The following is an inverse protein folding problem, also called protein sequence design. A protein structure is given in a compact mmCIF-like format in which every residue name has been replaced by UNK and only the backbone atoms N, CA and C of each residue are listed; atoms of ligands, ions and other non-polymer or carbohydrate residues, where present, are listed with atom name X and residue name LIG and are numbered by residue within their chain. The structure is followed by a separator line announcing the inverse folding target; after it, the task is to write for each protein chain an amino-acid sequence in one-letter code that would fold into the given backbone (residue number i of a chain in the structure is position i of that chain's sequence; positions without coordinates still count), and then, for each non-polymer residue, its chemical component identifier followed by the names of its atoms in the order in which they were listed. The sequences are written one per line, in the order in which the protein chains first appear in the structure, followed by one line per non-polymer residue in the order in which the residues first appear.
data_IF_495517202410
#
_entry.id   IF_495517202410
#
_cell.length_a   1.000
_cell.length_b   1.000
_cell.length_c   1.000
_cell.angle_alpha   90.00
_cell.angle_beta   90.00
_cell.angle_gamma   90.00
#
_symmetry.space_group_name_H-M   'P 1'
#
loop_
_entity.id
_entity.type
_entity.pdbx_description
1 polymer ?
#
# COMPACT_ATOMS: atom_id res chain seq x y z
N UNK A 1 -5.79 -12.40 0.44
CA UNK A 1 -7.12 -11.97 0.07
C UNK A 1 -6.33 -10.31 0.30
N UNK A 2 -7.00 -9.31 -0.75
CA UNK A 2 -6.24 -8.11 -0.22
C UNK A 2 -7.74 -7.34 0.45
N UNK A 3 -7.47 -6.40 1.63
CA UNK A 3 -8.36 -5.75 2.27
C UNK A 3 -7.50 -4.92 2.65
N UNK A 4 -8.24 -3.97 3.39
CA UNK A 4 -7.50 -2.51 4.00
C UNK A 4 -6.73 -3.03 5.63
N UNK A 5 -7.39 -4.03 5.86
CA UNK A 5 -6.96 -4.50 7.31
C UNK A 5 -5.86 -5.11 7.13
N UNK A 6 -5.19 -6.01 6.09
CA UNK A 6 -4.49 -6.46 5.44
C UNK A 6 -3.67 -5.42 4.51
N UNK A 7 -3.58 -4.27 4.58
CA UNK A 7 -3.04 -3.13 4.05
C UNK A 7 -1.20 -3.30 3.99
N UNK A 8 -0.51 -3.83 5.27
CA UNK A 8 0.97 -4.38 5.34
C UNK A 8 1.23 -5.22 4.12
N UNK A 9 0.06 -6.53 4.01
CA UNK A 9 0.27 -7.44 2.76
C UNK A 9 0.09 -7.22 1.63
N UNK A 10 -0.65 -6.34 1.39
CA UNK A 10 -0.74 -5.29 0.07
C UNK A 10 0.43 -4.29 -0.52
N UNK A 11 0.93 -3.45 0.79
CA UNK A 11 2.06 -3.15 0.81
C UNK A 11 3.18 -3.35 0.10
N UNK A 12 3.60 -4.84 1.20
CA UNK A 12 4.16 -5.77 0.78
C UNK A 12 4.27 -6.15 -1.28
N UNK A 13 2.87 -6.61 -1.22
CA UNK A 13 3.45 -6.84 -2.75
C UNK A 13 3.39 -5.32 -3.78
N UNK A 14 2.71 -4.15 -3.51
CA UNK A 14 3.10 -3.16 -4.15
C UNK A 14 4.55 -2.74 -3.93
N UNK A 15 5.44 -2.55 -3.23
CA UNK A 15 6.85 -2.57 -2.93
C UNK A 15 7.72 -3.36 -3.99
N UNK A 16 7.44 -4.17 -4.48
CA UNK A 16 8.25 -5.28 -4.79
C UNK A 16 7.86 -5.31 -6.24
N UNK A 17 6.70 -4.61 -6.94
CA UNK A 17 6.02 -4.62 -8.63
C UNK A 17 6.45 -3.08 -8.92
N UNK A 18 7.14 -2.65 -10.24
CA UNK A 18 7.30 -1.44 -10.64
C UNK A 18 6.49 -0.56 -10.61
N UNK A 19 4.89 -0.81 -11.37
CA UNK A 19 4.11 0.18 -10.89
C UNK A 19 3.21 -0.15 -9.15
N UNK A 20 3.91 -0.33 -8.58
CA UNK A 20 3.40 -0.02 -7.43
C UNK A 20 3.13 1.05 -6.43
N UNK A 21 4.68 1.37 -6.53
CA UNK A 21 4.52 3.13 -5.96
C UNK A 21 3.35 3.75 -6.83
N UNK A 22 3.11 3.78 -7.45
CA UNK A 22 1.95 4.85 -8.72
C UNK A 22 0.77 3.92 -8.04
N UNK A 23 0.72 2.89 -7.84
CA UNK A 23 -0.74 2.16 -7.31
C UNK A 23 -0.58 2.54 -6.08
N UNK A 24 0.03 2.36 -5.00
CA UNK A 24 0.05 2.98 -3.59
C UNK A 24 -0.12 4.76 -3.54
N UNK A 25 0.17 5.66 -4.21
CA UNK A 25 -0.68 6.44 -4.89
C UNK A 25 -1.86 7.24 -5.09
N UNK A 26 -2.31 5.86 -5.80
CA UNK A 26 -3.84 6.14 -6.03
C UNK A 26 -4.67 5.61 -4.97
N UNK A 27 -4.14 4.59 -4.16
CA UNK A 27 -5.12 3.86 -2.96
C UNK A 27 -4.75 5.13 -2.00
N UNK A 28 -3.44 5.51 -1.80
CA UNK A 28 -3.48 7.06 -1.02
C UNK A 28 -4.55 7.70 -1.12
N UNK A 29 -4.44 8.44 -2.45
CA UNK A 29 -5.32 9.64 -2.78
C UNK A 29 -6.65 9.54 -2.57
N UNK A 30 -7.07 8.30 -2.68
CA UNK A 30 -8.93 7.79 -2.38
C UNK A 30 -9.09 7.50 -1.30
N UNK A 31 -8.20 7.01 0.04
CA UNK A 31 -8.16 7.22 1.39
C UNK A 31 -8.24 8.55 1.77
N UNK A 32 -8.20 9.29 1.20
CA UNK A 32 -8.12 10.90 1.95
C UNK A 32 -9.10 11.49 1.36
N UNK A 33 -10.25 10.98 0.64
CA UNK A 33 -11.80 11.69 0.73
C UNK A 33 -13.08 10.64 1.42
N UNK A 34 -13.62 11.95 2.47
CA UNK A 34 -14.52 11.66 2.67
C UNK A 34 -15.64 11.30 1.87
N UNK A 35 -17.08 10.90 2.06
CA UNK A 35 -18.45 10.52 1.25
C UNK A 35 -18.83 12.18 0.51
N UNK A 36 -18.13 12.97 0.98
CA UNK A 36 -18.80 14.65 -0.06
C UNK A 36 -17.68 14.54 -1.13
N UNK A 37 -16.39 14.33 -1.05
CA UNK A 37 -15.33 14.11 -1.95
C UNK A 37 -15.47 13.18 -2.57
N UNK A 38 -16.01 11.78 -2.17
CA UNK A 38 -16.18 10.63 -3.46
C UNK A 38 -17.25 11.17 -4.37
N UNK A 39 -18.30 12.12 -3.59
CA UNK A 39 -20.10 12.33 -4.33
C UNK A 39 -18.94 13.30 -5.45
N UNK A 40 -18.33 13.73 -4.67
CA UNK A 40 -17.85 15.36 -5.99
C UNK A 40 -17.23 14.72 -6.57
N UNK A 41 -16.06 13.75 -6.74
CA UNK A 41 -15.21 12.98 -7.77
C UNK A 41 -16.16 12.16 -8.71
N UNK A 42 -17.76 11.55 -8.53
CA UNK A 42 -18.13 10.80 -9.37
C UNK A 42 -18.78 11.99 -10.24
N UNK A 43 -19.24 13.45 -9.86
CA UNK A 43 -20.02 13.76 -10.75
C UNK A 43 -19.13 14.73 -11.81
N UNK A 44 -17.59 14.10 -11.72
CA UNK A 44 -16.69 14.68 -12.81
C UNK A 44 -16.09 13.39 -13.27
N UNK A 45 -16.92 12.55 -13.30
CA UNK A 45 -16.79 11.15 -14.31
C UNK A 45 -17.29 11.49 -15.22
N UNK A 46 -16.72 10.94 -16.78
CA UNK A 46 -17.26 11.30 -17.88
C UNK A 46 -17.80 9.69 -18.84
N UNK A 47 -18.37 9.20 -19.35
CA UNK A 47 -18.43 7.86 -19.62
C UNK A 47 -17.23 7.18 -20.66
N UNK A 48 -17.50 5.85 -20.19
CA UNK A 48 -15.99 5.35 -20.88
C UNK A 48 -15.99 5.35 -22.87
N UNK A 49 -14.92 5.39 -22.72
CA UNK A 49 -14.85 5.32 -24.46
C UNK A 49 -14.90 3.60 -24.81
N UNK A 50 -15.34 3.08 -25.89
CA UNK A 50 -15.74 1.79 -26.22
C UNK A 50 -14.01 1.15 -26.09
N UNK A 51 -12.93 1.64 -26.45
CA UNK A 51 -11.49 1.33 -26.57
C UNK A 51 -10.94 0.66 -24.81
N UNK A 52 -11.69 0.93 -24.14
CA UNK A 52 -11.79 0.81 -22.70
C UNK A 52 -11.63 -0.48 -22.44
N UNK A 53 -12.44 -1.16 -23.14
CA UNK A 53 -13.30 -2.44 -23.09
C UNK A 53 -11.86 -3.73 -23.87
N UNK A 54 -11.36 -3.22 -24.58
CA UNK A 54 -10.05 -3.73 -25.19
C UNK A 54 -9.48 -3.95 -23.91
N UNK A 55 -8.48 -2.23 -23.81
CA UNK A 55 -7.64 -2.49 -23.23
C UNK A 55 -7.74 -3.39 -21.80
N UNK A 56 -8.74 -3.10 -21.15
CA UNK A 56 -9.00 -4.31 -20.33
C UNK A 56 -9.35 -5.69 -20.17
N UNK A 57 -9.68 -6.10 -21.23
CA UNK A 57 -9.40 -7.57 -22.08
C UNK A 57 -8.03 -7.91 -21.92
N UNK A 58 -7.42 -7.50 -22.85
CA UNK A 58 -5.68 -7.26 -22.39
C UNK A 58 -4.78 -7.24 -21.73
N UNK A 59 -5.04 -6.59 -20.58
CA UNK A 59 -4.84 -6.39 -19.52
C UNK A 59 -4.89 -8.08 -18.76
N UNK A 60 -6.30 -8.10 -18.08
CA UNK A 60 -6.76 -9.30 -17.77
C UNK A 60 -5.86 -10.33 -18.12
N UNK A 61 -5.72 -10.20 -19.99
CA UNK A 61 -5.03 -11.62 -20.57
C UNK A 61 -3.76 -12.05 -20.10
N UNK A 62 -2.75 -10.38 -19.77
CA UNK A 62 -1.62 -10.15 -19.20
C UNK A 62 -1.43 -10.80 -17.81
N UNK A 63 -2.54 -10.65 -16.89
CA UNK A 63 -2.53 -10.83 -15.87
C UNK A 63 -2.43 -12.66 -15.81
N UNK A 64 -3.23 -13.18 -16.35
CA UNK A 64 -3.42 -14.44 -15.92
C UNK A 64 -2.00 -15.57 -16.44
N UNK A 65 -1.04 -14.82 -17.61
CA UNK A 65 -0.18 -15.53 -17.74
C UNK A 65 0.88 -15.54 -16.74
N UNK A 66 0.97 -14.52 -15.35
CA UNK A 66 1.73 -14.31 -14.62
C UNK A 66 1.98 -15.23 -13.42
N UNK A 67 2.66 -16.19 -12.82
CA UNK A 67 2.65 -17.61 -12.00
C UNK A 67 2.27 -16.83 -10.67
N UNK A 68 1.60 -17.47 -9.95
CA UNK A 68 1.35 -17.20 -8.70
C UNK A 68 2.48 -17.59 -7.54
N UNK A 69 3.25 -17.34 -6.66
CA UNK A 69 3.70 -17.50 -5.65
C UNK A 69 3.86 -18.73 -5.28
N UNK A 70 2.87 -19.97 -5.17
CA UNK A 70 2.32 -21.07 -4.85
C UNK A 70 3.12 -21.98 -6.35
N UNK A 71 3.18 -21.36 -7.19
CA UNK A 71 3.71 -22.08 -8.13
C UNK A 71 5.26 -21.87 -8.59
N UNK A 72 5.55 -21.24 -7.91
CA UNK A 72 7.31 -20.18 -7.99
C UNK A 72 8.16 -21.08 -7.06
N UNK A 73 7.53 -21.78 -5.66
CA UNK A 73 7.67 -22.60 -4.60
C UNK A 73 9.34 -23.72 -4.66
N UNK A 74 10.61 -23.29 -4.79
CA UNK A 74 11.24 -24.33 -4.96
C UNK A 74 12.03 -24.01 -6.53
N UNK A 75 11.28 -23.18 -7.66
CA UNK A 75 12.54 -22.12 -8.20
C UNK A 75 13.15 -20.88 -8.39
N UNK A 76 13.17 -20.06 -9.24
CA UNK A 76 14.31 -19.02 -9.19
C UNK A 76 14.13 -18.18 -7.90
N UNK A 77 14.92 -17.88 -6.93
CA UNK A 77 14.56 -16.92 -5.92
C UNK A 77 14.30 -15.67 -6.37
N UNK A 78 14.97 -15.00 -7.41
CA UNK A 78 14.32 -13.73 -8.33
C UNK A 78 13.07 -13.93 -8.62
N UNK A 79 12.66 -14.83 -9.64
CA UNK A 79 10.83 -14.96 -9.63
C UNK A 79 10.12 -14.54 -8.33
N UNK A 80 10.76 -15.49 -7.15
CA UNK A 80 10.15 -15.32 -5.51
C UNK A 80 9.52 -13.84 -5.03
N UNK A 81 11.00 -13.06 -4.93
CA UNK A 81 10.79 -12.09 -4.52
C UNK A 81 10.13 -10.72 -5.38
N UNK A 82 9.26 -11.16 -6.71
CA UNK A 82 8.75 -10.11 -7.04
C UNK A 82 7.13 -10.81 -7.29
N UNK A 83 7.29 -11.72 -6.98
CA UNK A 83 5.72 -12.82 -6.86
C UNK A 83 5.06 -12.57 -6.16
N UNK A 84 3.84 -11.50 -6.20
CA UNK A 84 3.04 -11.28 -5.48
C UNK A 84 2.08 -12.15 -4.53
N UNK A 85 1.50 -11.86 -3.37
CA UNK A 85 0.79 -12.49 -2.59
C UNK A 85 -0.35 -12.89 -3.16
N UNK A 86 -0.96 -11.89 -3.31
CA UNK A 86 -2.53 -11.98 -4.00
C UNK A 86 -2.46 -11.66 -5.18
N UNK A 87 -3.39 -10.78 -6.27
CA UNK A 87 -3.96 -10.96 -7.35
C UNK A 87 -4.60 -9.76 -7.64
N UNK A 88 -4.48 -8.95 -9.04
CA UNK A 88 -5.31 -7.58 -9.25
C UNK A 88 -6.93 -7.79 -8.74
N UNK A 89 -7.10 -9.30 -9.47
CA UNK A 89 -8.87 -9.43 -8.77
C UNK A 89 -8.80 -9.09 -7.18
N UNK A 90 -8.24 -9.72 -6.40
CA UNK A 90 -8.38 -9.97 -5.25
C UNK A 90 -8.09 -8.57 -4.67
N UNK A 91 -7.11 -7.56 -5.61
CA UNK A 91 -7.11 -5.79 -5.60
C UNK A 91 -8.09 -5.12 -6.27
N UNK A 92 -8.63 -5.43 -6.80
CA UNK A 92 -10.07 -4.45 -7.56
C UNK A 92 -10.97 -4.64 -6.58
N UNK A 93 -11.28 -6.31 -5.89
CA UNK A 93 -12.22 -6.49 -4.96
C UNK A 93 -12.09 -5.31 -3.50
N UNK A 94 -10.64 -5.51 -3.45
CA UNK A 94 -10.69 -4.11 -1.84
C UNK A 94 -10.52 -3.04 -2.44
N UNK A 95 -10.28 -2.45 -3.62
CA UNK A 95 -10.94 -1.20 -4.05
C UNK A 95 -12.18 -0.77 -4.24
N UNK A 96 -13.10 -1.54 -4.50
CA UNK A 96 -14.73 -1.59 -4.34
C UNK A 96 -15.26 -1.97 -2.84
N UNK A 97 -14.34 -2.49 -2.32
CA UNK A 97 -15.65 -3.08 -0.59
C UNK A 97 -14.86 -2.02 0.17
N UNK A 98 -13.67 -1.70 0.15
CA UNK A 98 -12.80 -1.11 1.41
C UNK A 98 -12.31 0.68 0.94
N UNK A 99 -11.88 0.53 -0.26
CA UNK A 99 -11.26 1.82 -0.74
C UNK A 99 -12.15 2.99 -0.83
N UNK A 100 -13.19 2.84 -1.46
CA UNK A 100 -14.38 3.19 -2.27
C UNK A 100 -15.63 3.66 -1.55
N UNK A 101 -15.27 2.96 -0.20
CA UNK A 101 -16.04 3.07 0.55
C UNK A 101 -15.92 3.77 1.80
N UNK A 102 -16.05 5.06 2.07
CA UNK A 102 -15.83 5.81 2.97
C UNK A 102 -16.22 5.92 4.52
N UNK A 103 -17.12 5.11 4.80
CA UNK A 103 -17.93 5.13 5.72
C UNK A 103 -17.48 3.10 6.32
N UNK A 104 -16.25 3.05 5.73
CA UNK A 104 -15.92 1.82 5.86
C UNK A 104 -15.99 0.82 7.94
N UNK A 105 -16.94 0.26 8.02
CA UNK A 105 -17.20 -0.32 8.77
C UNK A 105 -18.35 0.35 10.19
N UNK A 106 -18.73 1.41 9.26
CA UNK A 106 -19.87 2.02 9.99
C UNK A 106 -21.70 2.09 9.97
N UNK A 107 -21.28 0.43 9.17
CA UNK A 107 -22.92 -0.02 8.54
C UNK A 107 -23.66 1.05 7.70
N UNK A 108 -23.38 1.79 7.42
CA UNK A 108 -24.55 2.80 6.19
C UNK A 108 -23.52 3.12 4.57
N UNK A 109 -23.31 1.75 4.18
CA UNK A 109 -22.77 1.60 2.85
C UNK A 109 -23.42 2.35 1.91
N UNK A 110 -23.74 3.34 1.69
CA UNK A 110 -24.31 4.47 0.38
C UNK A 110 -23.61 3.68 -1.13
N UNK A 111 -24.13 3.62 -2.23
CA UNK A 111 -24.12 3.62 -3.34
C UNK A 111 -22.96 4.02 -3.66
N UNK A 112 -21.60 3.25 -4.04
CA UNK A 112 -20.32 3.76 -4.80
C UNK A 112 -21.07 3.93 -6.25
N UNK A 113 -20.90 4.93 -7.07
CA UNK A 113 -20.93 5.53 -8.06
C UNK A 113 -20.10 4.44 -9.29
N UNK A 114 -20.67 4.31 -9.84
CA UNK A 114 -19.99 2.92 -10.81
C UNK A 114 -19.24 3.03 -11.85
N UNK A 115 -19.49 4.23 -12.21
CA UNK A 115 -18.52 4.94 -13.07
C UNK A 115 -17.17 5.43 -12.36
N UNK A 116 -17.32 5.44 -11.81
CA UNK A 116 -16.04 6.23 -10.63
C UNK A 116 -15.13 5.07 -10.53
N UNK A 117 -15.93 3.52 -10.23
CA UNK A 117 -15.26 2.32 -9.51
C UNK A 117 -14.56 2.26 -10.59
N UNK A 118 -15.34 2.13 -11.78
CA UNK A 118 -14.53 1.71 -13.18
C UNK A 118 -13.32 2.56 -13.69
N UNK A 119 -13.68 4.10 -13.39
CA UNK A 119 -12.30 4.83 -13.29
C UNK A 119 -11.18 4.50 -12.96
N UNK A 120 -11.35 4.26 -11.26
CA UNK A 120 -10.56 3.90 -10.25
C UNK A 120 -9.41 2.60 -10.90
N UNK A 121 -10.34 1.48 -11.25
CA UNK A 121 -10.52 0.04 -11.54
C UNK A 121 -9.28 -0.08 -12.21
N UNK A 122 -9.70 0.74 -13.69
CA UNK A 122 -8.74 0.94 -14.59
C UNK A 122 -7.56 1.52 -14.36
N UNK A 123 -6.91 2.70 -13.68
CA UNK A 123 -5.85 3.42 -13.09
C UNK A 123 -4.90 2.25 -12.31
N UNK A 124 -5.25 1.42 -11.79
CA UNK A 124 -4.87 0.85 -10.79
C UNK A 124 -4.50 -0.60 -12.12
N UNK A 125 -4.94 -1.13 -12.77
CA UNK A 125 -4.82 -1.78 -13.99
C UNK A 125 -3.75 -1.25 -14.53
N UNK A 126 -3.82 -0.31 -14.96
CA UNK A 126 -2.47 0.43 -15.26
C UNK A 126 -1.31 0.57 -14.64
N UNK A 127 -0.88 0.94 -13.49
CA UNK A 127 -0.19 0.35 -12.75
C UNK A 127 0.21 -0.77 -11.95
N UNK A 128 -0.60 -1.41 -11.60
CA UNK A 128 -0.34 -2.63 -11.07
C UNK A 128 0.25 -3.66 -12.18
N UNK A 129 -0.24 -3.69 -13.13
CA UNK A 129 0.15 -4.57 -14.31
C UNK A 129 1.17 -3.96 -15.41
N UNK A 130 2.31 -2.55 -14.59
CA UNK A 130 2.60 -1.94 -15.31
C UNK A 130 3.53 -2.84 -16.66
N UNK A 131 4.61 -3.76 -16.24
CA UNK A 131 5.10 -4.69 -16.98
C UNK A 131 4.27 -5.75 -17.96
N UNK A 132 3.27 -5.74 -17.92
CA UNK A 132 2.59 -7.10 -18.59
C UNK A 132 1.36 -6.07 -19.62
N UNK A 133 1.35 -4.66 -19.15
CA UNK A 133 0.45 -3.99 -20.27
C UNK A 133 1.15 -3.33 -21.31
N UNK A 134 0.69 -3.01 -22.37
CA UNK A 134 1.64 -2.12 -23.64
C UNK A 134 1.40 -0.44 -22.81
N UNK A 135 2.51 -0.20 -23.44
CA UNK A 135 2.15 1.64 -22.91
C UNK A 135 1.01 2.59 -23.25
N UNK A 136 0.30 1.89 -24.52
CA UNK A 136 -0.55 2.56 -25.31
C UNK A 136 -1.79 2.12 -24.53
N UNK A 137 -1.83 0.75 -23.71
CA UNK A 137 -3.24 0.45 -23.13
C UNK A 137 -3.08 0.60 -21.63
N UNK A 138 -1.78 1.04 -21.14
CA UNK A 138 -1.42 1.82 -20.01
C UNK A 138 -1.95 3.30 -19.70
N UNK A 139 -1.81 3.88 -21.10
CA UNK A 139 -2.32 5.06 -21.00
C UNK A 139 -3.77 5.67 -21.62
N UNK A 140 -4.12 4.24 -22.14
CA UNK A 140 -5.26 4.22 -22.30
C UNK A 140 -6.55 4.05 -21.00
N UNK A 141 -5.91 3.32 -20.19
CA UNK A 141 -6.65 3.14 -18.88
C UNK A 141 -6.63 3.90 -17.82
N UNK A 142 -5.36 4.79 -17.85
CA UNK A 142 -5.11 5.48 -16.98
C UNK A 142 -5.49 7.23 -17.15
N UNK A 143 -5.78 7.30 -18.63
CA UNK A 143 -6.24 8.83 -19.58
C UNK A 143 -7.23 8.91 -18.26
N UNK A 144 -8.45 8.74 -18.03
CA UNK A 144 -9.49 9.11 -17.19
C UNK A 144 -9.23 9.27 -15.55
N UNK A 145 -8.54 8.92 -15.27
CA UNK A 145 -8.22 9.23 -13.63
C UNK A 145 -6.82 10.06 -13.67
N UNK A 146 -6.18 10.30 -14.89
CA UNK A 146 -4.92 11.37 -14.88
C UNK A 146 -5.86 12.59 -15.29
N UNK A 147 -7.09 12.43 -15.86
CA UNK A 147 -7.88 13.95 -16.39
C UNK A 147 -8.49 14.37 -14.80
N UNK A 148 -9.56 13.51 -14.17
CA UNK A 148 -10.10 13.39 -12.75
C UNK A 148 -8.82 13.67 -12.00
N UNK A 149 -7.71 13.43 -11.93
CA UNK A 149 -6.48 13.85 -10.64
C UNK A 149 -5.96 15.26 -10.85
N UNK A 150 -6.24 15.89 -12.07
CA UNK A 150 -5.85 17.55 -12.16
C UNK A 150 -6.98 18.68 -11.89
N UNK A 151 -8.52 17.98 -11.89
CA UNK A 151 -9.28 18.61 -11.28
C UNK A 151 -9.51 18.82 -9.80
N UNK A 152 -8.88 17.75 -8.89
CA UNK A 152 -8.78 17.58 -7.26
C UNK A 152 -7.87 18.38 -6.80
N UNK A 153 -7.91 19.29 -5.64
CA UNK A 153 -7.49 19.98 -4.77
C UNK A 153 -6.18 19.89 -4.62
N UNK A 154 -5.21 20.38 -4.90
CA UNK A 154 -3.60 19.69 -3.39
C UNK A 154 -4.15 19.11 -2.34
N UNK A 155 -3.57 18.61 -2.09
CA UNK A 155 -4.16 17.90 -0.53
C UNK A 155 -3.37 19.18 0.32
N UNK A 156 -4.53 19.63 0.72
CA UNK A 156 -4.09 20.96 1.67
C UNK A 156 -4.65 20.64 3.20
N UNK A 157 -4.82 19.51 3.17
CA UNK A 157 -4.83 18.93 4.97
C UNK A 157 -3.99 18.60 5.46
N UNK A 158 -3.71 18.46 7.11
CA UNK A 158 -3.62 17.43 8.03
C UNK A 158 -3.63 16.22 7.67
N UNK A 159 -2.41 15.26 7.56
CA UNK A 159 -2.43 13.47 7.23
C UNK A 159 -3.29 13.01 8.21
N UNK A 160 -3.98 11.82 8.52
CA UNK A 160 -5.34 11.11 9.03
C UNK A 160 -4.17 10.35 9.91
N UNK A 161 -2.99 10.35 9.95
CA UNK A 161 -2.24 9.59 11.19
C UNK A 161 -1.47 10.57 11.93
N UNK A 162 -0.73 10.22 12.78
CA UNK A 162 0.18 11.07 13.96
C UNK A 162 1.45 11.10 13.51
N UNK A 163 2.21 12.09 13.94
CA UNK A 163 2.84 13.34 13.70
C UNK A 163 3.84 12.14 13.90
N UNK A 164 4.64 10.99 14.55
CA UNK A 164 5.14 9.93 14.12
C UNK A 164 5.38 9.30 13.20
N UNK A 165 4.23 8.66 13.30
CA UNK A 165 4.43 7.97 11.65
C UNK A 165 5.00 8.93 9.88
N UNK A 166 4.15 10.54 10.49
CA UNK A 166 4.65 11.00 9.49
C UNK A 166 6.36 11.49 9.08
N UNK A 167 7.07 11.58 10.33
CA UNK A 167 8.22 11.48 10.93
C UNK A 167 8.95 9.95 10.51
N UNK A 168 8.21 8.89 10.70
CA UNK A 168 8.91 7.98 10.05
C UNK A 168 9.05 7.80 8.66
N UNK A 169 7.89 8.04 7.96
CA UNK A 169 7.63 8.02 6.09
C UNK A 169 8.61 9.05 5.35
N UNK A 170 8.67 10.55 6.43
CA UNK A 170 9.72 11.31 5.74
C UNK A 170 11.60 10.44 6.04
N UNK A 171 11.60 10.00 7.55
CA UNK A 171 13.08 9.56 7.66
C UNK A 171 13.02 8.65 6.44
N UNK A 172 12.27 7.93 6.21
CA UNK A 172 12.38 6.79 5.25
C UNK A 172 12.83 7.36 3.56
N UNK A 173 12.08 8.07 3.56
CA UNK A 173 12.21 9.12 1.97
C UNK A 173 14.28 9.64 1.90
N UNK A 174 14.79 9.28 3.15
CA UNK A 174 15.95 9.90 3.19
C UNK A 174 16.59 8.86 3.34
N UNK A 175 16.44 7.39 3.15
CA UNK A 175 17.51 6.68 3.63
C UNK A 175 18.08 6.54 2.93
N UNK A 176 19.40 6.28 3.33
CA UNK A 176 21.20 5.64 2.49
C UNK A 176 21.15 4.19 2.22
N UNK A 177 22.06 4.22 1.12
CA UNK A 177 22.65 2.59 0.95
C UNK A 177 23.10 1.64 2.77
N UNK A 178 23.46 3.00 3.43
CA UNK A 178 24.17 1.99 4.42
C UNK A 178 23.23 1.92 4.91
N UNK A 179 22.02 2.46 5.56
CA UNK A 179 20.43 2.63 6.45
C UNK A 179 20.27 1.56 5.84
N UNK A 180 19.73 1.27 4.64
CA UNK A 180 19.51 -0.19 3.70
C UNK A 180 20.05 -1.16 4.51
N UNK A 181 21.05 -1.57 4.28
CA UNK A 181 21.92 -2.57 4.67
C UNK A 181 21.88 -2.75 6.24
N UNK A 182 21.76 -1.62 7.24
CA UNK A 182 21.05 -1.66 8.38
C UNK A 182 19.98 -2.23 8.40
N UNK A 183 18.83 -1.61 7.92
CA UNK A 183 17.66 -2.33 7.95
C UNK A 183 17.43 -3.50 7.24
N UNK A 184 18.18 -4.42 6.29
CA UNK A 184 18.47 -5.57 6.23
C UNK A 184 19.12 -6.21 6.60
N UNK A 185 19.78 -6.47 8.09
CA UNK A 185 20.80 -6.82 8.96
C UNK A 185 19.78 -6.83 10.53
N UNK A 186 18.51 -5.84 10.56
CA UNK A 186 17.90 -5.72 11.55
C UNK A 186 16.86 -6.96 11.45
N UNK A 187 16.28 -6.74 9.59
CA UNK A 187 15.63 -8.09 9.55
C UNK A 187 16.02 -9.74 9.13
N UNK A 188 16.92 -9.28 9.12
CA UNK A 188 18.00 -10.97 9.68
C UNK A 188 17.88 -11.24 11.02
N UNK A 189 18.46 -10.05 11.92
CA UNK A 189 18.22 -10.65 13.08
C UNK A 189 16.43 -11.25 13.97
N UNK A 190 16.39 -10.00 13.32
CA UNK A 190 14.12 -10.42 13.62
C UNK A 190 13.89 -11.97 13.72
N UNK A 191 14.54 -11.97 12.73
CA UNK A 191 14.13 -13.75 11.93
C UNK A 191 14.73 -14.62 12.64
N UNK A 192 16.52 -14.76 13.00
CA UNK A 192 17.08 -15.51 13.83
C UNK A 192 16.78 -15.42 15.01
N UNK A 193 16.47 -14.49 15.50
CA UNK A 193 16.10 -14.68 16.89
C UNK A 193 14.94 -14.92 17.74
N UNK A 194 13.82 -15.50 16.53
CA UNK A 194 12.47 -16.04 16.30
C UNK A 194 11.67 -15.49 17.10
N UNK A 195 12.05 -13.81 17.36
CA UNK A 195 11.06 -13.09 17.82
C UNK A 195 9.63 -13.32 17.44
N UNK A 196 8.39 -12.76 18.04
CA UNK A 196 6.84 -13.01 17.79
C UNK A 196 6.28 -12.05 17.23
N UNK A 197 7.05 -11.51 15.67
CA UNK A 197 6.82 -10.14 14.83
C UNK A 197 5.69 -10.52 14.58
N UNK A 198 5.07 -12.09 14.01
CA UNK A 198 3.55 -12.30 13.43
C UNK A 198 2.41 -12.05 14.42
N UNK A 199 2.86 -12.24 15.94
CA UNK A 199 2.01 -12.18 17.19
C UNK A 199 1.41 -10.93 17.28
N UNK A 200 3.06 -10.14 17.70
CA UNK A 200 2.49 -8.73 17.85
C UNK A 200 2.04 -7.62 16.69
N UNK A 201 2.58 -8.24 15.33
CA UNK A 201 2.06 -7.37 14.02
C UNK A 201 0.61 -7.98 14.10
N UNK A 202 0.14 -9.05 14.26
CA UNK A 202 -1.71 -9.38 14.37
C UNK A 202 -2.57 -8.45 15.36
N UNK A 203 -1.75 -8.37 16.69
CA UNK A 203 -2.14 -7.54 17.65
C UNK A 203 -2.43 -5.93 17.27
N UNK A 204 -1.45 -5.81 16.84
CA UNK A 204 -1.52 -3.98 16.51
C UNK A 204 -2.33 -4.33 15.40
N UNK A 205 -2.66 -5.05 14.35
CA UNK A 205 -3.93 -4.85 13.86
C UNK A 205 -5.00 -5.42 14.01
N UNK A 206 -5.42 -5.98 14.99
CA UNK A 206 -6.42 -5.70 16.02
C UNK A 206 -6.98 -4.30 16.26
N UNK A 207 -5.54 -3.88 17.52
CA UNK A 207 -5.79 -2.78 17.90
C UNK A 207 -6.11 -1.68 16.47
N UNK A 208 -5.56 -1.52 15.06
CA UNK A 208 -5.60 -0.47 14.28
C UNK A 208 -7.59 -0.67 14.14
N UNK A 209 -8.12 -2.03 13.86
CA UNK A 209 -9.65 -2.28 13.68
C UNK A 209 -10.44 -1.83 14.82
N UNK A 210 -10.15 -2.45 16.41
CA UNK A 210 -10.65 -1.82 17.41
C UNK A 210 -10.89 -0.42 17.12
N UNK A 211 -10.06 0.21 16.66
CA UNK A 211 -9.73 1.59 17.05
C UNK A 211 -10.34 2.54 16.21
N UNK A 212 -11.08 1.81 15.03
CA UNK A 212 -11.25 2.26 13.33
C UNK A 212 -10.36 3.19 12.49
N UNK A 213 -8.96 2.96 13.14
CA UNK A 213 -7.83 3.51 12.44
C UNK A 213 -7.14 2.65 11.17
N UNK A 214 -8.11 1.61 10.50
CA UNK A 214 -8.30 0.74 9.22
C UNK A 214 -7.71 1.85 8.18
N UNK A 215 -8.65 2.86 7.53
CA UNK A 215 -8.31 3.69 6.45
C UNK A 215 -7.01 4.56 7.35
N UNK A 216 -6.85 5.16 7.76
CA UNK A 216 -5.70 5.82 8.23
C UNK A 216 -4.17 5.13 7.84
N UNK A 217 -4.41 4.10 8.84
CA UNK A 217 -2.99 3.38 8.77
C UNK A 217 -3.59 2.80 7.77
N UNK A 218 -3.84 2.13 6.61
CA UNK A 218 -3.91 1.54 5.31
C UNK A 218 -3.04 2.91 4.19
N UNK A 219 -3.38 4.22 4.65
CA UNK A 219 -2.91 5.29 4.16
C UNK A 219 -1.58 5.24 4.43
N UNK A 220 -1.43 5.66 5.68
CA UNK A 220 0.39 5.38 6.20
C UNK A 220 0.89 4.35 5.50
N UNK A 221 0.53 2.97 5.19
CA UNK A 221 1.09 1.94 4.44
C UNK A 221 1.55 2.02 3.12
N UNK A 222 0.83 2.81 2.51
CA UNK A 222 0.69 3.02 1.14
C UNK A 222 1.53 4.30 0.75
N UNK A 223 1.71 4.99 1.67
CA UNK A 223 2.49 5.94 1.79
C UNK A 223 3.81 5.24 2.60
N UNK A 224 4.26 4.88 2.99
CA UNK A 224 5.09 4.17 2.98
C UNK A 224 5.76 3.29 1.89
N UNK A 225 5.23 2.66 0.96
CA UNK A 225 5.43 2.03 -0.22
C UNK A 225 6.12 3.12 -1.21
N UNK A 226 5.70 4.53 -1.58
CA UNK A 226 5.74 5.52 -1.96
C UNK A 226 7.24 5.81 -1.35
N UNK A 227 7.70 5.82 -0.06
CA UNK A 227 8.91 6.05 0.43
C UNK A 227 9.89 4.94 0.50
N UNK A 228 9.45 4.29 0.64
CA UNK A 228 10.70 2.98 -0.17
C UNK A 228 11.10 3.17 -1.40
N UNK A 229 10.19 3.83 -2.29
CA UNK A 229 10.64 3.63 -3.66
C UNK A 229 11.34 4.82 -4.19
N UNK A 230 11.05 5.72 -3.67
CA UNK A 230 11.91 6.98 -3.21
C UNK A 230 12.96 7.04 -2.86
N UNK A 231 13.34 6.39 -1.72
CA UNK A 231 14.44 5.96 -1.32
C UNK A 231 15.35 5.21 -2.01
N UNK A 232 14.73 4.53 -2.89
CA UNK A 232 15.79 3.32 -3.69
C UNK A 232 16.33 2.39 -3.30
N UNK A 233 15.59 1.57 -1.85
CA UNK A 233 15.94 0.84 -1.40
C UNK A 233 15.63 -0.45 -2.39
N UNK A 234 16.60 -1.70 -2.76
CA UNK A 234 16.73 -2.89 -3.38
C UNK A 234 15.22 -3.28 -3.43
N UNK A 235 14.79 -4.20 -4.37
CA UNK A 235 14.05 -4.70 -4.68
C UNK A 235 13.95 -6.32 -3.63
N UNK A 236 14.94 -6.83 -3.86
CA UNK A 236 15.70 -7.88 -3.21
C UNK A 236 15.68 -7.51 -1.57
N UNK A 237 15.79 -6.58 -1.05
CA UNK A 237 16.46 -6.02 0.43
C UNK A 237 14.72 -5.93 1.07
N UNK A 238 13.91 -5.30 -0.35
CA UNK A 238 12.71 -5.16 0.38
C UNK A 238 11.74 -6.37 1.06
N UNK A 239 12.05 -7.51 -0.53
CA UNK A 239 11.56 -9.17 -0.24
C UNK A 239 12.00 -9.88 0.90
N UNK A 240 13.32 -9.53 1.67
CA UNK A 240 14.16 -10.34 2.03
C UNK A 240 13.93 -9.72 3.64
N UNK A 241 13.41 -8.56 3.41
CA UNK A 241 12.28 -8.01 5.07
C UNK A 241 12.35 -7.19 5.78
N UNK A 242 13.37 -5.81 4.66
CA UNK A 242 13.20 -4.45 5.00
C UNK A 242 11.65 -3.93 4.93
N UNK A 243 10.84 -4.77 4.10
CA UNK A 243 9.43 -4.16 4.45
C UNK A 243 8.66 -4.81 5.63
N UNK A 244 9.03 -5.52 6.19
CA UNK A 244 8.16 -6.26 7.61
C UNK A 244 8.88 -4.68 8.80
N UNK A 245 9.77 -5.08 8.72
CA UNK A 245 10.92 -3.80 9.99
C UNK A 245 9.64 -2.59 10.00
N UNK A 246 10.05 -1.98 8.31
CA UNK A 246 9.32 -0.35 7.97
C UNK A 246 7.91 -0.76 8.61
N UNK A 247 7.20 -1.73 7.85
CA UNK A 247 5.23 -1.58 8.34
C UNK A 247 5.44 -1.92 9.37
N UNK A 248 6.19 -2.83 10.16
CA UNK A 248 5.74 -2.89 11.35
C UNK A 248 5.94 -1.70 12.22
N UNK A 249 6.93 -1.35 12.08
CA UNK A 249 6.96 0.30 13.01
C UNK A 249 5.88 1.38 12.40
N UNK A 250 5.41 1.42 11.31
CA UNK A 250 4.06 2.02 10.79
C UNK A 250 2.72 1.99 11.65
N UNK A 251 2.55 0.02 11.59
CA UNK A 251 1.93 -0.27 12.53
C UNK A 251 1.77 -0.10 13.87
N UNK A 252 2.78 -0.16 14.32
CA UNK A 252 2.98 0.13 15.96
C UNK A 252 3.08 1.61 16.22
N UNK A 253 3.58 2.58 15.46
CA UNK A 253 3.22 3.50 15.53
C UNK A 253 1.61 4.25 15.44
N UNK A 254 1.06 3.54 14.37
CA UNK A 254 -0.70 3.63 14.13
C UNK A 254 -1.30 3.83 15.71
N UNK A 255 -1.15 2.89 16.39
CA UNK A 255 -1.76 2.41 17.67
C UNK A 255 -1.07 2.18 19.15
N UNK A 256 0.17 2.82 19.05
CA UNK A 256 0.91 3.01 20.21
C UNK A 256 0.15 3.00 21.42
N UNK A 257 -0.63 3.87 21.81
CA UNK A 257 -1.32 4.14 22.46
C UNK A 257 -2.81 2.67 23.02
N UNK A 258 -2.91 2.12 21.69
CA UNK A 258 -3.70 0.65 22.22
C UNK A 258 -2.91 -0.78 22.48
N UNK A 259 -1.49 -0.57 22.13
CA UNK A 259 -0.79 -2.17 21.80
C UNK A 259 0.01 -2.30 23.32
N UNK A 260 0.15 -2.98 24.00
CA UNK A 260 1.03 -2.85 25.26
C UNK A 260 2.92 -2.95 24.63
N UNK A 261 3.79 -2.63 25.72
CA UNK A 261 5.03 -2.16 25.73
C UNK A 261 5.65 -3.25 24.95
N UNK A 262 5.36 -4.69 24.93
CA UNK A 262 6.25 -5.54 24.36
C UNK A 262 5.42 -5.57 22.69
N UNK A 263 4.33 -5.26 22.65
CA UNK A 263 4.11 -5.56 21.30
C UNK A 263 4.41 -4.61 20.18
N UNK A 264 4.15 -3.02 21.10
CA UNK A 264 5.13 -2.04 20.21
C UNK A 264 6.88 -2.14 20.06
N UNK A 265 7.80 -2.56 21.47
CA UNK A 265 9.02 -3.04 20.94
C UNK A 265 9.14 -3.83 19.96
N UNK A 266 8.85 -4.96 19.61
CA UNK A 266 8.71 -6.11 19.05
C UNK A 266 8.62 -5.32 17.52
N UNK A 267 8.11 -4.51 17.22
CA UNK A 267 8.08 -3.99 15.90
C UNK A 267 8.18 -3.16 15.38
N UNK A 268 8.74 -2.02 16.43
CA UNK A 268 9.54 -0.71 16.75
C UNK A 268 11.26 -0.83 16.70
N UNK A 269 11.79 -1.56 17.44
CA UNK A 269 13.04 -1.85 17.90
C UNK A 269 13.85 -2.06 16.81
N UNK A 270 13.44 -2.83 15.62
CA UNK A 270 14.20 -3.25 14.57
C UNK A 270 14.89 -2.24 13.60
N UNK A 271 13.33 -1.17 13.41
CA UNK A 271 13.46 0.36 12.58
C UNK A 271 14.40 0.94 13.78
N UNK A 272 14.28 1.42 15.09
CA UNK A 272 15.00 2.29 15.45
C UNK A 272 16.82 1.92 15.92
N UNK A 273 17.12 0.31 15.43
CA UNK A 273 18.06 -0.18 15.89
C UNK A 273 18.84 0.45 14.34
N UNK A 274 18.21 0.48 13.17
CA UNK A 274 18.52 0.41 11.78
C UNK A 274 18.47 1.72 11.86
N UNK A 275 17.91 2.86 12.15
CA UNK A 275 17.94 3.85 11.49
C UNK A 275 18.04 4.94 12.71
N UNK A 276 18.49 5.03 13.89
CA UNK A 276 18.50 5.73 14.74
C UNK A 276 17.30 6.36 15.61
N UNK A 277 16.98 6.83 16.68
CA UNK A 277 15.82 7.22 17.02
C UNK A 277 15.53 8.47 16.91
N UNK A 278 16.56 9.70 16.42
CA UNK A 278 16.58 10.69 16.26
C UNK A 278 15.01 11.35 15.42
N UNK A 279 14.58 10.58 14.49
CA UNK A 279 13.28 10.80 13.79
C UNK A 279 12.04 10.13 14.55
N UNK A 280 12.58 10.14 15.98
CA UNK A 280 10.91 9.72 16.66
C UNK A 280 10.68 10.79 17.61
N UNK A 281 11.73 12.11 17.88
CA UNK A 281 12.01 12.90 18.57
C UNK A 281 10.80 13.95 17.45
N UNK A 282 9.73 13.71 17.54
CA UNK A 282 8.48 15.47 17.41
C UNK A 282 7.78 15.60 18.23
N UNK A 283 8.36 16.44 19.20
CA UNK A 283 7.89 16.63 20.56
C UNK A 283 8.33 16.05 21.87
#
# INVERSE_FOLDING_TARGET
MHTLIGAPVLGFDLTRLPGGSATAGILTALLGFDTAGMAALASWVRTAPARLAHARHRAEAGEANRPPVSRLVGLDPEALERAPIGNLSTLLHCVRTDVLVPDYGNGEDGPVDGDLVEVVCDAIRASYLSELVSAQDRRTLSARWVSLRRLLPEPGGTRPWSPSVEALLTRVRGVTRTESAALLAAAERMRSERRDWASAMHSATWAVHLSDRVRSTAAAQFELVQAVDVAGIPVGDRAAGVWNVLSGAVQALSVRDMVDGSTAHELLVPCLAALGPGWLSLD
#
